data_IF_411466982956
#
_entry.id   IF_411466982956
#
_cell.length_a   1.000
_cell.length_b   1.000
_cell.length_c   1.000
_cell.angle_alpha   90.00
_cell.angle_beta   90.00
_cell.angle_gamma   90.00
#
_symmetry.space_group_name_H-M   'P 1'
#
loop_
_entity.id
_entity.type
_entity.pdbx_description
1 polymer ?
#
# COMPACT_ATOMS: atom_id res chain seq x y z
N UNK A 1 16.66 -2.52 2.48
CA UNK A 1 15.95 -2.07 1.66
C UNK A 1 14.22 -2.41 2.59
N UNK A 2 14.00 -1.43 3.34
CA UNK A 2 12.79 -1.65 4.41
C UNK A 2 11.53 -1.08 3.49
N UNK A 3 10.48 -2.28 3.85
CA UNK A 3 9.55 -1.54 2.98
C UNK A 3 8.50 -1.27 4.18
N UNK A 4 8.03 -0.30 4.39
CA UNK A 4 7.19 0.41 5.69
C UNK A 4 5.49 -0.22 4.25
N UNK A 5 4.85 -1.20 5.24
CA UNK A 5 3.64 -1.57 4.73
C UNK A 5 2.43 -0.83 5.24
N UNK A 6 1.97 -0.53 4.38
CA UNK A 6 0.10 0.17 4.67
C UNK A 6 -0.73 -0.66 4.70
N UNK A 7 -1.73 -0.27 5.58
CA UNK A 7 -2.98 -1.14 6.02
C UNK A 7 -4.05 -1.76 5.04
N UNK A 8 -3.64 -0.55 3.46
CA UNK A 8 -4.59 -1.24 2.62
C UNK A 8 -4.21 -1.49 1.30
N UNK A 9 -2.31 -2.30 1.63
CA UNK A 9 -2.07 -2.89 0.30
C UNK A 9 -2.50 -4.18 0.63
N UNK A 10 -3.68 -4.84 0.78
CA UNK A 10 -4.73 -6.17 0.96
C UNK A 10 -4.02 -7.09 -0.62
N UNK A 11 -3.70 -8.18 -0.32
CA UNK A 11 -3.76 -9.03 -1.83
C UNK A 11 -2.71 -9.89 -0.69
N UNK A 12 -2.37 -10.93 -2.12
CA UNK A 12 -0.95 -11.73 -1.83
C UNK A 12 0.48 -11.14 -1.46
N UNK A 13 1.15 -11.18 -0.35
CA UNK A 13 2.30 -10.81 0.16
C UNK A 13 3.43 -11.88 0.10
N UNK A 14 3.62 -12.33 -1.21
CA UNK A 14 4.83 -13.48 -1.04
C UNK A 14 5.78 -12.96 -0.96
N UNK A 15 6.43 -11.93 -0.72
CA UNK A 15 7.64 -11.42 -0.31
C UNK A 15 7.81 -11.36 1.25
N UNK A 16 6.90 -12.23 2.56
CA UNK A 16 6.68 -12.55 3.56
C UNK A 16 7.07 -13.97 3.48
N UNK A 17 6.97 -14.89 2.53
CA UNK A 17 7.55 -16.20 2.55
C UNK A 17 8.82 -16.48 1.41
N UNK A 18 8.43 -16.15 0.01
CA UNK A 18 9.54 -16.72 -0.88
C UNK A 18 10.46 -15.77 -0.73
N UNK A 19 10.65 -14.43 -0.22
CA UNK A 19 11.97 -13.59 -0.19
C UNK A 19 12.42 -12.61 1.23
N UNK A 20 11.74 -13.75 2.06
CA UNK A 20 11.80 -13.03 3.27
C UNK A 20 13.80 -12.70 4.16
N UNK A 21 14.57 -13.53 2.85
CA UNK A 21 16.02 -13.46 3.60
C UNK A 21 16.28 -11.65 2.03
N UNK A 22 15.19 -11.25 1.94
CA UNK A 22 15.70 -10.09 0.39
C UNK A 22 15.12 -8.77 1.14
N UNK A 23 13.60 -9.17 1.84
CA UNK A 23 12.79 -7.84 2.50
C UNK A 23 12.69 -8.67 4.46
N UNK A 24 12.79 -6.72 4.84
CA UNK A 24 12.46 -7.19 6.28
C UNK A 24 11.41 -5.89 5.69
N UNK A 25 10.47 -6.43 6.80
CA UNK A 25 8.67 -5.54 6.64
C UNK A 25 9.10 -4.63 8.20
N UNK A 26 8.61 -3.58 8.15
CA UNK A 26 8.61 -2.68 9.21
C UNK A 26 7.39 -2.45 9.33
N UNK A 27 6.56 -2.43 10.27
CA UNK A 27 4.94 -2.29 10.55
C UNK A 27 4.46 -1.58 11.54
N UNK A 28 3.45 -0.29 12.01
CA UNK A 28 2.78 -0.09 12.75
C UNK A 28 1.55 -0.91 13.08
N UNK A 29 1.05 -2.04 12.32
CA UNK A 29 -0.22 -3.08 12.53
C UNK A 29 0.72 -4.44 12.16
N UNK A 30 -0.43 -5.07 13.25
CA UNK A 30 0.40 -6.73 13.45
C UNK A 30 -1.19 -7.34 12.75
N UNK A 31 -1.55 -7.71 11.54
CA UNK A 31 -3.13 -8.69 11.26
C UNK A 31 -1.95 -9.93 9.98
N UNK A 32 -2.92 -10.95 9.94
CA UNK A 32 -2.88 -11.85 9.63
C UNK A 32 -1.55 -12.63 9.41
N UNK A 33 -0.64 -12.25 8.24
CA UNK A 33 0.55 -12.84 7.61
C UNK A 33 2.01 -11.92 8.61
N UNK A 34 1.62 -10.80 8.48
CA UNK A 34 2.28 -9.88 9.18
C UNK A 34 2.61 -9.94 10.25
N UNK A 35 1.41 -10.22 11.08
CA UNK A 35 1.66 -10.44 13.17
C UNK A 35 2.49 -12.02 13.36
N UNK A 36 1.96 -12.73 12.52
CA UNK A 36 2.38 -14.02 12.29
C UNK A 36 4.17 -14.06 11.99
N UNK A 37 5.01 -13.06 11.04
CA UNK A 37 6.24 -12.95 10.99
C UNK A 37 6.28 -12.22 12.15
N UNK A 38 5.99 -11.27 12.62
CA UNK A 38 6.53 -10.38 13.34
C UNK A 38 6.84 -10.76 15.10
N UNK A 39 5.72 -12.15 15.64
CA UNK A 39 5.86 -13.12 16.55
C UNK A 39 6.97 -14.09 16.32
N UNK A 40 7.39 -14.28 14.92
CA UNK A 40 9.15 -15.17 14.69
C UNK A 40 9.86 -14.34 14.44
N UNK A 41 9.86 -12.39 14.89
CA UNK A 41 11.46 -12.05 14.72
C UNK A 41 11.43 -11.60 13.18
N UNK A 42 10.69 -12.38 12.46
CA UNK A 42 10.78 -12.09 10.77
C UNK A 42 10.46 -10.68 9.86
N UNK A 43 9.94 -9.95 11.32
CA UNK A 43 9.04 -8.35 10.93
C UNK A 43 9.97 -7.56 12.14
N UNK A 44 9.58 -6.31 12.00
CA UNK A 44 9.97 -5.36 12.60
C UNK A 44 8.24 -5.04 13.02
N UNK A 45 8.47 -4.43 14.23
CA UNK A 45 6.81 -3.80 14.88
C UNK A 45 7.11 -2.10 15.68
N UNK A 46 6.62 -1.67 14.91
CA UNK A 46 6.67 -0.08 15.69
C UNK A 46 5.54 0.34 16.68
N UNK A 47 5.42 0.33 17.50
CA UNK A 47 4.62 0.85 18.60
C UNK A 47 3.88 2.17 18.10
N UNK A 48 3.35 2.45 17.72
CA UNK A 48 2.75 3.45 17.62
C UNK A 48 1.70 3.78 17.24
N UNK A 49 0.35 4.79 17.97
CA UNK A 49 -0.62 4.98 17.31
C UNK A 49 -0.87 5.88 16.01
N UNK A 50 -1.72 5.51 15.15
CA UNK A 50 -2.42 5.93 13.82
C UNK A 50 -1.92 7.08 13.82
N UNK A 51 -2.47 8.13 14.50
CA UNK A 51 -2.54 9.58 14.69
C UNK A 51 -1.43 10.25 14.59
N UNK A 52 -0.09 9.62 15.05
CA UNK A 52 0.90 9.88 15.27
C UNK A 52 1.80 9.10 14.24
N UNK A 53 1.69 8.75 13.19
CA UNK A 53 2.29 7.77 12.57
C UNK A 53 2.76 9.51 11.81
N UNK A 54 2.09 10.08 11.24
CA UNK A 54 2.40 11.53 10.35
C UNK A 54 3.24 11.98 10.90
N UNK A 55 3.45 12.49 12.54
CA UNK A 55 4.66 13.01 13.01
C UNK A 55 5.85 12.33 12.62
N UNK A 56 5.97 11.14 12.29
CA UNK A 56 7.20 10.30 12.15
C UNK A 56 7.43 10.88 10.71
N UNK A 57 6.90 11.01 9.56
CA UNK A 57 6.87 11.15 8.62
C UNK A 57 7.53 13.26 8.47
N UNK A 58 6.91 13.70 9.22
CA UNK A 58 7.23 15.14 9.39
C UNK A 58 8.47 15.28 10.17
N UNK A 59 8.52 15.32 11.04
CA UNK A 59 10.41 15.14 11.62
C UNK A 59 11.28 14.33 11.15
N UNK A 60 11.07 13.54 10.06
CA UNK A 60 12.23 12.20 9.14
C UNK A 60 12.48 11.23 9.77
N UNK A 61 12.18 10.78 11.08
CA UNK A 61 11.90 9.79 11.95
C UNK A 61 12.10 8.39 10.83
N UNK A 62 11.17 8.76 9.76
CA UNK A 62 11.20 7.74 8.48
C UNK A 62 11.74 7.94 7.22
N UNK A 63 12.96 7.65 6.72
CA UNK A 63 13.28 7.62 6.04
C UNK A 63 12.66 6.63 4.61
N UNK A 64 11.91 7.38 3.65
CA UNK A 64 11.27 6.68 2.65
C UNK A 64 11.65 6.75 1.62
N UNK A 65 12.49 5.69 0.85
CA UNK A 65 13.38 5.64 -0.66
C UNK A 65 12.47 5.48 -1.73
N UNK A 66 11.33 4.69 -1.62
CA UNK A 66 10.34 4.46 -2.43
C UNK A 66 9.08 4.01 -1.76
N UNK A 67 8.07 5.12 -2.09
CA UNK A 67 6.40 4.51 -2.27
C UNK A 67 5.70 3.76 -2.96
N UNK A 68 5.03 2.64 -2.98
CA UNK A 68 4.49 1.93 -3.79
C UNK A 68 2.89 2.42 -3.74
N UNK A 69 2.34 2.87 -4.60
CA UNK A 69 0.94 3.58 -4.15
C UNK A 69 0.14 3.28 -5.20
N UNK A 70 -1.23 3.02 -4.98
CA UNK A 70 -2.74 2.60 -5.75
C UNK A 70 -3.30 4.20 -6.30
N UNK A 71 -3.55 4.24 -7.84
CA UNK A 71 -4.60 5.39 -7.80
C UNK A 71 -5.19 5.43 -8.69
N UNK A 72 -6.18 6.61 -9.00
CA UNK A 72 -7.00 6.52 -10.10
C UNK A 72 -5.96 6.92 -11.40
N UNK A 73 -6.66 6.64 -12.61
CA UNK A 73 -6.56 7.57 -13.67
C UNK A 73 -5.68 8.85 -13.34
N UNK A 74 -5.07 9.73 -14.35
CA UNK A 74 -5.19 11.09 -13.94
C UNK A 74 -6.93 11.43 -14.94
N UNK A 75 -7.24 12.90 -13.87
CA UNK A 75 -8.04 13.84 -15.11
C UNK A 75 -7.86 14.34 -15.62
N UNK A 76 -8.77 15.22 -16.37
CA UNK A 76 -8.26 16.17 -17.41
C UNK A 76 -7.12 17.25 -17.14
N UNK A 77 -7.28 17.70 -15.64
CA UNK A 77 -6.29 18.61 -15.02
C UNK A 77 -4.76 17.69 -14.67
N UNK A 78 -4.36 16.39 -14.91
CA UNK A 78 -3.09 15.59 -14.82
C UNK A 78 -3.32 14.98 -13.34
N UNK A 79 -4.38 15.15 -12.77
CA UNK A 79 -4.04 14.70 -11.37
C UNK A 79 -4.87 12.71 -11.11
N UNK A 80 -3.99 12.52 -10.39
CA UNK A 80 -4.47 10.87 -9.95
C UNK A 80 -5.17 11.34 -8.45
N UNK A 81 -6.05 10.53 -7.97
CA UNK A 81 -6.80 10.47 -6.74
C UNK A 81 -6.04 9.00 -6.30
N UNK A 82 -5.44 8.91 -4.90
CA UNK A 82 -5.38 7.89 -4.20
C UNK A 82 -6.63 7.07 -3.50
N UNK A 83 -7.64 7.66 -3.84
CA UNK A 83 -9.23 6.89 -3.64
C UNK A 83 -8.90 6.45 -2.22
N UNK A 84 -9.21 5.42 -1.65
CA UNK A 84 -9.40 4.96 -0.09
C UNK A 84 -8.38 5.21 0.63
N UNK A 85 -7.07 5.08 0.04
CA UNK A 85 -5.52 4.65 0.69
C UNK A 85 -5.41 6.11 0.52
N UNK A 86 -5.76 7.09 1.39
CA UNK A 86 -4.71 8.51 2.28
C UNK A 86 -4.34 7.99 3.10
N UNK A 87 -4.37 7.48 4.18
CA UNK A 87 -4.41 7.23 5.56
C UNK A 87 -2.71 7.84 5.92
N UNK A 88 -1.98 7.23 6.31
CA UNK A 88 -0.22 7.54 6.00
C UNK A 88 0.10 7.67 5.09
N UNK A 89 -0.28 7.00 3.57
CA UNK A 89 0.20 6.92 2.40
C UNK A 89 0.46 8.25 1.59
N UNK A 90 -0.45 9.24 2.19
CA UNK A 90 -0.06 10.46 1.48
C UNK A 90 0.99 11.35 2.08
N UNK A 91 1.40 10.82 3.69
CA UNK A 91 2.64 11.78 3.81
C UNK A 91 3.64 10.65 3.70
N UNK A 92 3.81 9.40 3.23
CA UNK A 92 4.92 8.16 2.56
C UNK A 92 5.04 8.71 1.02
N UNK A 93 4.06 9.74 0.06
CA UNK A 93 4.34 9.76 -1.27
C UNK A 93 5.16 10.98 -0.97
N UNK A 94 4.47 12.08 -0.08
CA UNK A 94 5.58 13.06 0.67
C UNK A 94 6.96 13.39 0.71
N UNK A 95 7.30 12.17 1.52
CA UNK A 95 8.03 11.83 2.14
C UNK A 95 8.93 11.02 0.75
N UNK A 96 8.40 9.93 0.22
CA UNK A 96 9.76 9.28 -1.10
C UNK A 96 10.58 10.44 -1.85
N UNK A 97 11.35 9.57 -2.01
CA UNK A 97 12.33 9.67 -3.46
C UNK A 97 11.36 9.80 -4.28
N UNK A 98 11.24 8.34 -4.44
CA UNK A 98 10.45 7.98 -5.71
C UNK A 98 9.22 7.42 -5.63
N UNK A 99 8.11 7.48 -6.26
CA UNK A 99 6.69 7.42 -5.94
C UNK A 99 6.62 6.54 -7.18
N UNK A 100 6.05 5.53 -7.05
CA UNK A 100 5.17 4.57 -8.31
C UNK A 100 4.22 4.03 -7.78
N UNK A 101 3.56 4.14 -8.70
CA UNK A 101 2.11 4.58 -8.85
C UNK A 101 1.25 3.26 -9.76
N UNK A 102 0.33 2.37 -9.23
CA UNK A 102 -0.30 1.56 -10.23
C UNK A 102 -1.57 1.95 -10.44
N UNK A 103 -1.84 2.32 -11.81
CA UNK A 103 -2.97 3.07 -12.27
C UNK A 103 -4.48 1.99 -12.15
N UNK A 104 -5.19 1.69 -11.60
CA UNK A 104 -6.30 0.77 -11.22
C UNK A 104 -8.00 1.68 -11.93
N UNK A 105 -8.12 1.29 -12.40
CA UNK A 105 -9.74 1.43 -13.27
C UNK A 105 -10.81 1.56 -12.29
N UNK A 106 -10.47 0.50 -11.50
CA UNK A 106 -12.26 0.28 -10.40
C UNK A 106 -11.82 1.13 -9.11
N UNK A 107 -10.57 2.26 -8.51
CA UNK A 107 -10.06 2.79 -7.80
C UNK A 107 -11.11 4.08 -7.95
N UNK A 108 -12.08 4.27 -6.65
CA UNK A 108 -12.68 5.30 -6.63
C UNK A 108 -12.12 6.77 -6.42
N UNK A 109 -12.61 7.78 -7.08
CA UNK A 109 -11.71 9.33 -6.95
C UNK A 109 -12.54 9.59 -5.64
N UNK A 110 -11.44 10.06 -4.86
CA UNK A 110 -11.78 10.95 -3.72
C UNK A 110 -11.47 12.24 -3.74
N UNK A 111 -11.64 13.39 -3.35
CA UNK A 111 -11.55 14.62 -3.37
C UNK A 111 -10.56 15.06 -1.75
N UNK A 112 -10.06 16.10 -1.93
CA UNK A 112 -8.88 16.60 -0.84
C UNK A 112 -7.60 16.38 -1.07
N UNK A 113 -7.14 15.44 0.27
CA UNK A 113 -5.49 15.57 0.73
C UNK A 113 -5.55 14.26 -0.17
N UNK A 114 -5.99 14.01 -0.99
CA UNK A 114 -5.99 12.00 -2.00
C UNK A 114 -5.41 12.61 -3.35
N UNK A 115 -4.92 13.79 -3.79
CA UNK A 115 -4.69 14.15 -5.38
C UNK A 115 -2.90 13.97 -4.95
N UNK A 116 -2.52 13.47 -6.42
CA UNK A 116 -1.17 13.53 -6.95
C UNK A 116 -1.26 13.86 -8.03
N UNK A 117 -0.41 14.92 -8.66
CA UNK A 117 -0.06 15.09 -9.76
C UNK A 117 0.54 13.79 -10.72
N UNK A 118 0.34 13.66 -11.60
CA UNK A 118 1.12 12.89 -12.61
C UNK A 118 2.30 13.04 -12.72
N UNK A 119 3.02 14.23 -13.11
CA UNK A 119 4.17 14.13 -13.37
C UNK A 119 5.13 13.54 -11.59
N UNK A 120 4.40 13.37 -10.46
CA UNK A 120 5.03 12.98 -9.55
C UNK A 120 5.17 11.70 -9.42
N UNK A 121 5.13 10.99 -9.94
CA UNK A 121 4.63 9.53 -10.04
C UNK A 121 5.51 8.57 -11.32
N UNK A 122 6.16 7.95 -10.89
CA UNK A 122 6.42 6.97 -12.15
C UNK A 122 5.23 5.82 -12.40
N UNK A 123 4.31 5.42 -13.38
CA UNK A 123 3.13 5.02 -13.43
C UNK A 123 3.52 3.92 -13.78
N UNK A 124 3.37 2.43 -13.63
CA UNK A 124 2.66 1.26 -13.80
C UNK A 124 1.18 1.04 -14.21
N UNK A 125 0.78 1.01 -15.58
CA UNK A 125 -0.36 0.05 -15.67
C UNK A 125 -0.84 -1.32 -15.51
N UNK A 126 -1.68 -1.73 -14.69
CA UNK A 126 -2.09 -2.79 -14.50
C UNK A 126 -2.61 -3.79 -15.43
N UNK A 127 -1.61 -4.61 -16.06
CA UNK A 127 -2.21 -5.29 -17.08
C UNK A 127 -3.55 -6.49 -16.45
N UNK A 128 -4.42 -6.51 -16.89
CA UNK A 128 -5.36 -7.03 -16.40
C UNK A 128 -5.03 -8.85 -16.56
N UNK A 129 -4.52 -9.51 -15.33
CA UNK A 129 -4.58 -10.77 -15.05
C UNK A 129 -5.92 -10.85 -14.62
N UNK A 130 -6.64 -11.79 -15.95
CA UNK A 130 -8.30 -12.24 -15.35
C UNK A 130 -8.00 -13.16 -14.03
N UNK A 131 -8.90 -12.46 -13.20
CA UNK A 131 -9.22 -13.21 -11.62
C UNK A 131 -9.42 -14.49 -11.81
N UNK A 132 -8.98 -15.52 -12.25
CA UNK A 132 -8.93 -17.06 -11.74
C UNK A 132 -8.84 -17.41 -10.31
N UNK A 133 -9.95 -17.73 -9.70
CA UNK A 133 -10.50 -18.24 -8.30
C UNK A 133 -11.04 -17.40 -7.72
N UNK A 134 -12.38 -17.62 -7.03
CA UNK A 134 -12.89 -18.45 -7.45
C UNK A 134 -14.62 -18.80 -6.78
N UNK A 135 -15.16 -18.88 -8.26
CA UNK A 135 -17.02 -19.22 -8.47
C UNK A 135 -16.85 -20.38 -7.11
N UNK A 136 -16.71 -20.54 -5.98
CA UNK A 136 -16.84 -22.06 -5.61
C UNK A 136 -17.54 -21.70 -3.98
N UNK A 137 -18.66 -20.54 -3.76
CA UNK A 137 -19.05 -20.74 -2.52
C UNK A 137 -20.99 -20.12 -3.20
N UNK A 138 -21.28 -20.71 -4.48
CA UNK A 138 -22.64 -20.62 -4.68
C UNK A 138 -23.06 -22.59 -4.94
N UNK A 139 -22.94 -23.08 -3.84
CA UNK A 139 -23.13 -24.23 -4.76
C UNK A 139 -23.80 -25.48 -2.90
N UNK A 140 -24.01 -24.39 -1.98
CA UNK A 140 -24.67 -25.01 -0.88
C UNK A 140 -25.45 -24.24 -0.11
N UNK A 141 -26.45 -23.89 -0.64
CA UNK A 141 -27.66 -23.57 0.28
C UNK A 141 -28.92 -24.36 -1.13
N UNK A 142 -29.68 -25.23 -0.89
CA UNK A 142 -29.98 -26.28 -1.56
C UNK A 142 -30.24 -27.31 -1.31
N UNK A 143 -30.51 -28.17 -0.65
CA UNK A 143 -31.37 -29.23 0.48
C UNK A 143 -31.73 -28.89 1.32
#
# INVERSE_FOLDING_TARGET
MSIFCNLLWGGEQPYLEHHASRFRVTTNFSFDKVGKKVSQGLADYVPVSASRVRRLFEERLIAVDVALVKVTHPNKQGFCSLGMGVDFTMEAVKAATIVIAEVREYMPWTEGDSLIHADKIVSLRQHSVTQAKSLSQRMCIGM
#
